data_IF_396210467981
#
_entry.id   IF_396210467981
#
_cell.length_a   1.000
_cell.length_b   1.000
_cell.length_c   1.000
_cell.angle_alpha   90.00
_cell.angle_beta   90.00
_cell.angle_gamma   90.00
#
_symmetry.space_group_name_H-M   'P 1'
#
loop_
_entity.id
_entity.type
_entity.pdbx_description
1 polymer ?
#
# COMPACT_ATOMS: atom_id res chain seq x y z
N UNK A 1 1.19 25.15 14.22
CA UNK A 1 1.95 26.21 13.79
C UNK A 1 3.47 25.62 13.56
N UNK A 2 3.71 26.15 12.01
CA UNK A 2 5.04 26.01 11.97
C UNK A 2 5.96 24.73 12.50
N UNK A 3 5.59 23.51 11.32
CA UNK A 3 6.70 22.05 11.92
C UNK A 3 7.91 22.22 11.02
N UNK A 4 7.46 23.39 9.71
CA UNK A 4 8.26 23.05 8.36
C UNK A 4 9.36 24.28 8.89
N UNK A 5 10.31 23.93 9.05
CA UNK A 5 11.50 24.87 8.78
C UNK A 5 12.15 25.12 7.72
N UNK A 6 12.52 26.42 7.08
CA UNK A 6 13.01 26.85 5.71
C UNK A 6 14.89 26.11 6.39
N UNK A 7 14.99 25.01 5.86
CA UNK A 7 16.48 23.98 5.76
C UNK A 7 16.67 23.81 4.45
N UNK A 8 17.63 24.56 3.91
CA UNK A 8 17.93 24.49 2.28
C UNK A 8 18.34 22.73 2.54
N UNK A 9 17.23 22.21 1.20
CA UNK A 9 16.82 21.18 0.65
C UNK A 9 18.14 20.33 0.49
N UNK A 10 18.67 20.50 0.24
CA UNK A 10 20.50 19.90 -0.42
C UNK A 10 21.03 18.75 0.16
N UNK A 11 21.17 18.65 1.29
CA UNK A 11 22.23 18.21 2.21
C UNK A 11 21.77 17.61 3.33
N UNK A 12 20.42 16.99 3.62
CA UNK A 12 20.30 16.88 5.17
C UNK A 12 19.11 14.54 5.25
N UNK A 13 19.30 14.85 3.88
CA UNK A 13 18.23 13.07 4.45
C UNK A 13 19.20 12.00 4.49
N UNK A 14 20.84 11.44 4.85
CA UNK A 14 21.66 11.18 4.65
C UNK A 14 21.46 10.84 6.15
N UNK A 15 22.03 12.30 7.01
CA UNK A 15 22.33 12.37 8.56
C UNK A 15 21.49 11.56 9.14
N UNK A 16 20.06 12.08 9.19
CA UNK A 16 19.16 11.85 9.83
C UNK A 16 18.67 9.96 9.90
N UNK A 17 18.85 9.77 9.04
CA UNK A 17 18.75 7.92 9.02
C UNK A 17 19.54 7.63 9.45
N UNK A 18 21.18 8.03 9.02
CA UNK A 18 22.31 7.15 10.04
C UNK A 18 22.09 7.66 10.96
N UNK A 19 22.04 8.90 11.70
CA UNK A 19 22.16 9.22 13.31
C UNK A 19 21.18 8.57 14.05
N UNK A 20 19.83 8.30 13.86
CA UNK A 20 18.52 7.53 14.27
C UNK A 20 19.19 6.00 14.34
N UNK A 21 19.86 5.34 13.34
CA UNK A 21 20.12 4.25 13.16
C UNK A 21 21.23 3.83 13.79
N UNK A 22 22.35 4.54 13.82
CA UNK A 22 23.27 4.48 14.99
C UNK A 22 23.01 4.60 16.38
N UNK A 23 22.55 5.28 16.73
CA UNK A 23 21.60 6.03 18.13
C UNK A 23 21.30 4.54 18.83
N UNK A 24 20.47 3.87 17.64
CA UNK A 24 19.73 2.82 17.99
C UNK A 24 20.21 1.64 18.33
N UNK A 25 21.58 0.87 17.44
CA UNK A 25 22.30 -0.07 17.35
C UNK A 25 23.29 0.44 18.53
N UNK A 26 23.50 1.43 18.94
CA UNK A 26 25.10 1.13 19.90
C UNK A 26 24.31 1.85 21.57
N UNK A 27 23.42 2.22 21.46
CA UNK A 27 22.69 2.99 22.51
C UNK A 27 21.87 1.93 22.90
N UNK A 28 20.29 2.36 22.45
CA UNK A 28 19.18 1.58 22.83
C UNK A 28 19.49 -0.28 22.90
N UNK A 29 19.34 -0.53 21.88
CA UNK A 29 19.26 -2.16 21.31
C UNK A 29 20.10 -2.69 22.64
N UNK A 30 21.51 -2.51 22.44
CA UNK A 30 23.03 -3.12 23.44
C UNK A 30 22.17 -3.13 24.89
N UNK A 31 22.08 -1.75 25.42
CA UNK A 31 21.55 -1.69 26.38
C UNK A 31 19.94 -2.54 27.37
N UNK A 32 19.01 -2.86 25.92
CA UNK A 32 17.89 -3.74 26.13
C UNK A 32 18.38 -4.85 26.28
N UNK A 33 19.09 -5.29 25.19
CA UNK A 33 19.38 -6.33 24.88
C UNK A 33 20.45 -7.59 25.90
N UNK A 34 21.24 -6.34 26.88
CA UNK A 34 22.12 -6.69 28.18
C UNK A 34 21.31 -7.07 29.41
N UNK A 35 20.07 -6.00 29.26
CA UNK A 35 18.82 -6.30 30.64
C UNK A 35 18.71 -7.52 30.06
N UNK A 36 17.81 -8.21 29.19
CA UNK A 36 17.07 -9.44 28.61
C UNK A 36 18.22 -10.89 28.88
N UNK A 37 19.34 -10.75 27.79
CA UNK A 37 20.09 -11.56 27.25
C UNK A 37 21.39 -11.67 27.94
N UNK A 38 21.96 -10.54 28.73
CA UNK A 38 23.31 -10.26 29.24
C UNK A 38 23.48 -10.80 30.12
N UNK A 39 21.96 -11.29 30.92
CA UNK A 39 22.64 -11.52 32.52
C UNK A 39 22.35 -10.22 33.36
N UNK A 40 21.58 -9.53 32.77
CA UNK A 40 21.23 -8.13 33.43
C UNK A 40 19.90 -7.98 34.29
N UNK A 41 19.49 -7.33 34.84
CA UNK A 41 18.59 -7.30 36.03
C UNK A 41 17.19 -8.38 35.58
N UNK A 42 16.63 -7.69 34.28
CA UNK A 42 15.70 -8.72 34.02
C UNK A 42 15.65 -9.68 33.52
N UNK A 43 16.47 -10.02 33.28
CA UNK A 43 17.03 -11.81 33.13
C UNK A 43 17.36 -12.54 34.22
N UNK A 44 17.70 -11.49 35.63
CA UNK A 44 17.68 -11.83 36.86
C UNK A 44 16.69 -11.88 37.57
N UNK A 45 15.64 -11.67 36.99
CA UNK A 45 14.30 -11.50 37.65
C UNK A 45 13.22 -12.58 37.13
N UNK A 46 13.82 -13.84 36.18
CA UNK A 46 13.17 -14.31 35.44
C UNK A 46 12.56 -14.14 34.61
N UNK A 47 12.71 -13.01 33.67
CA UNK A 47 12.14 -12.23 32.38
C UNK A 47 12.74 -13.08 31.16
N UNK A 48 11.48 -13.37 30.45
CA UNK A 48 11.78 -14.68 29.39
C UNK A 48 11.23 -13.90 28.08
N UNK A 49 12.14 -13.86 27.48
CA UNK A 49 12.42 -13.16 25.69
C UNK A 49 13.09 -13.87 25.02
N UNK A 50 12.71 -15.34 24.36
CA UNK A 50 13.69 -15.75 23.67
C UNK A 50 14.03 -15.81 22.69
N UNK A 51 13.08 -15.11 21.29
CA UNK A 51 14.01 -14.12 20.32
C UNK A 51 13.58 -12.71 20.20
N UNK A 52 13.02 -11.97 20.98
CA UNK A 52 12.91 -10.79 21.24
C UNK A 52 11.48 -10.27 20.80
N UNK A 53 10.70 -10.39 20.80
CA UNK A 53 9.19 -9.72 21.07
C UNK A 53 9.12 -8.30 21.94
N UNK A 54 10.19 -7.82 23.11
CA UNK A 54 10.17 -7.17 23.64
C UNK A 54 11.47 -6.27 23.43
N UNK A 55 12.55 -7.36 23.28
CA UNK A 55 13.84 -6.99 22.75
C UNK A 55 14.01 -6.18 21.60
N UNK A 56 13.35 -6.98 20.42
CA UNK A 56 13.56 -6.02 18.94
C UNK A 56 11.94 -5.47 18.66
N UNK A 57 11.22 -6.69 18.34
CA UNK A 57 9.90 -5.84 18.03
C UNK A 57 8.98 -4.74 18.91
N UNK A 58 9.38 -4.90 19.76
CA UNK A 58 8.31 -3.72 21.06
C UNK A 58 9.30 -2.21 21.27
N UNK A 59 10.40 -3.01 20.79
CA UNK A 59 11.66 -1.67 21.15
C UNK A 59 11.38 -0.75 19.21
N UNK A 60 11.19 -1.52 18.77
CA UNK A 60 11.44 -1.12 16.65
C UNK A 60 10.20 -0.49 16.91
N UNK A 61 8.54 -1.04 17.60
CA UNK A 61 7.80 -0.48 17.22
C UNK A 61 6.97 0.96 18.49
N UNK A 62 7.80 0.78 19.34
CA UNK A 62 8.08 1.62 20.33
C UNK A 62 8.66 3.21 19.63
N UNK A 63 9.96 2.89 19.07
CA UNK A 63 10.45 4.39 18.20
C UNK A 63 9.88 4.34 17.38
N UNK A 64 9.08 3.38 16.20
CA UNK A 64 8.22 4.20 15.08
C UNK A 64 6.89 5.06 15.55
N UNK A 65 6.45 4.52 16.74
CA UNK A 65 5.40 4.84 17.04
C UNK A 65 5.67 6.40 17.77
N UNK A 66 6.79 6.72 18.50
CA UNK A 66 7.25 8.24 18.61
C UNK A 66 7.52 8.85 17.41
N UNK A 67 8.35 7.99 17.17
CA UNK A 67 9.12 9.29 15.23
C UNK A 67 7.93 9.47 14.59
N UNK A 68 6.68 8.64 14.08
CA UNK A 68 5.93 8.64 13.76
C UNK A 68 4.66 10.08 14.14
N UNK A 69 4.80 10.12 15.56
CA UNK A 69 4.06 11.37 16.26
C UNK A 69 4.91 12.40 16.42
N UNK A 70 6.30 12.48 16.75
CA UNK A 70 7.31 13.99 16.65
C UNK A 70 6.99 14.80 15.23
N UNK A 71 6.99 13.25 14.24
CA UNK A 71 7.50 13.81 12.61
C UNK A 71 5.97 14.08 11.99
N UNK A 72 4.89 13.81 12.53
CA UNK A 72 3.41 14.12 12.27
C UNK A 72 3.03 13.39 10.76
N UNK A 73 1.69 13.57 10.66
CA UNK A 73 1.11 12.98 9.65
C UNK A 73 1.73 13.36 8.63
N UNK A 74 1.47 12.42 7.33
CA UNK A 74 1.63 12.58 5.79
C UNK A 74 0.80 14.04 5.42
N UNK A 75 0.91 14.94 4.11
CA UNK A 75 0.46 15.76 3.88
C UNK A 75 -0.98 15.11 3.17
N UNK A 76 -2.13 15.60 3.33
CA UNK A 76 -3.41 14.77 2.41
C UNK A 76 -3.77 13.03 3.54
N UNK A 77 -2.95 12.76 4.37
CA UNK A 77 -3.75 11.42 5.30
C UNK A 77 -4.98 11.61 6.20
N UNK A 78 -5.09 13.34 6.86
CA UNK A 78 -6.21 13.74 7.48
C UNK A 78 -6.69 15.05 6.59
N UNK A 79 -8.27 15.01 6.76
CA UNK A 79 -9.12 15.65 6.09
C UNK A 79 -8.82 17.18 7.16
N UNK A 80 -9.78 18.40 6.81
CA UNK A 80 -10.05 19.34 8.09
C UNK A 80 -10.74 19.03 8.45
N UNK A 81 -12.01 17.89 9.10
CA UNK A 81 -12.74 17.85 10.06
C UNK A 81 -11.71 16.06 10.53
N UNK A 82 -10.48 15.91 10.48
CA UNK A 82 -10.05 14.57 11.23
C UNK A 82 -10.15 13.53 10.72
N UNK A 83 -10.78 12.59 9.48
CA UNK A 83 -11.20 11.76 9.04
C UNK A 83 -10.05 11.44 8.39
N UNK A 84 -9.68 10.26 8.44
CA UNK A 84 -8.32 9.60 7.97
C UNK A 84 -8.77 9.14 6.60
N UNK A 85 -8.05 9.43 5.35
CA UNK A 85 -8.01 9.28 4.12
C UNK A 85 -6.63 7.80 3.78
N UNK A 86 -7.07 6.88 3.23
CA UNK A 86 -5.94 5.83 2.66
C UNK A 86 -4.91 6.08 1.18
N UNK A 87 -3.90 6.08 2.03
CA UNK A 87 -2.73 6.48 0.96
C UNK A 87 -2.66 4.69 1.04
N UNK A 88 -2.36 4.05 -0.34
CA UNK A 88 -2.64 2.50 -0.71
C UNK A 88 -0.65 2.58 -0.79
N UNK A 89 -0.65 1.38 -0.54
CA UNK A 89 0.43 0.87 -0.53
C UNK A 89 1.06 1.15 -2.60
N UNK A 90 2.07 1.53 -2.90
CA UNK A 90 2.44 1.34 -4.32
C UNK A 90 2.72 0.38 -5.01
N UNK A 91 3.02 -0.82 -4.04
CA UNK A 91 2.99 -2.21 -5.12
C UNK A 91 2.78 -3.47 -4.10
N UNK A 92 1.71 -4.47 -4.14
CA UNK A 92 0.87 -5.20 -3.33
C UNK A 92 2.06 -6.66 -3.77
N UNK A 93 2.05 -6.51 -4.83
CA UNK A 93 3.37 -7.99 -4.77
C UNK A 93 4.94 -7.79 -4.56
N UNK A 94 5.27 -6.12 -4.20
CA UNK A 94 6.69 -6.36 -3.75
C UNK A 94 6.09 -6.54 -2.21
N UNK A 95 5.22 -5.94 -1.18
CA UNK A 95 4.99 -5.93 0.01
C UNK A 95 4.45 -7.59 0.31
N UNK A 96 4.12 -8.69 -0.85
CA UNK A 96 3.82 -9.83 -1.12
C UNK A 96 4.86 -10.69 -0.42
N UNK A 97 6.11 -9.89 -1.54
CA UNK A 97 7.43 -10.84 -1.53
C UNK A 97 8.25 -11.04 -0.27
N UNK A 98 7.91 -9.19 0.25
CA UNK A 98 8.72 -9.02 1.32
C UNK A 98 8.17 -9.84 2.51
N UNK A 99 7.20 -9.85 2.64
CA UNK A 99 6.20 -10.55 3.97
C UNK A 99 6.74 -12.60 3.75
N UNK A 100 6.94 -12.96 2.36
CA UNK A 100 7.53 -14.26 2.49
C UNK A 100 8.58 -14.34 2.83
N UNK A 101 9.77 -13.39 1.95
CA UNK A 101 10.91 -13.59 2.97
C UNK A 101 11.12 -13.16 4.27
N UNK A 102 10.13 -12.16 4.81
CA UNK A 102 10.28 -12.37 6.32
C UNK A 102 9.79 -13.46 6.77
N UNK A 103 8.73 -14.28 6.71
CA UNK A 103 8.33 -15.37 7.24
C UNK A 103 9.48 -16.80 7.28
N UNK A 104 9.81 -16.62 5.83
CA UNK A 104 11.17 -17.56 5.85
C UNK A 104 12.43 -17.35 6.79
N UNK A 105 12.61 -16.21 6.55
CA UNK A 105 14.04 -15.87 7.53
C UNK A 105 13.60 -15.61 9.11
N UNK A 106 12.14 -15.92 9.37
CA UNK A 106 11.59 -15.87 10.79
C UNK A 106 12.18 -17.36 11.13
N UNK A 107 12.20 -18.67 10.75
CA UNK A 107 13.03 -19.60 10.84
C UNK A 107 14.16 -20.08 11.45
N UNK A 108 15.10 -19.13 11.02
CA UNK A 108 16.25 -18.80 11.08
C UNK A 108 16.68 -17.93 12.56
N UNK A 109 15.49 -16.53 12.36
CA UNK A 109 15.40 -16.34 13.65
C UNK A 109 15.12 -16.79 14.85
N UNK A 110 14.08 -17.19 15.33
CA UNK A 110 13.60 -18.03 16.35
C UNK A 110 14.24 -19.15 16.54
N UNK A 111 14.40 -20.54 15.30
CA UNK A 111 14.81 -21.46 15.46
C UNK A 111 16.24 -21.79 15.58
N UNK A 112 17.59 -20.18 15.04
CA UNK A 112 18.70 -20.16 15.81
C UNK A 112 18.71 -19.33 16.98
N UNK A 113 17.78 -18.72 17.46
CA UNK A 113 18.06 -18.35 18.98
C UNK A 113 17.96 -19.53 20.35
N UNK A 114 17.58 -20.84 19.28
CA UNK A 114 18.01 -21.77 20.37
C UNK A 114 19.44 -22.07 20.80
N UNK A 115 20.37 -21.41 20.08
CA UNK A 115 21.89 -21.36 19.96
C UNK A 115 22.62 -22.41 20.09
N UNK A 116 22.21 -23.99 20.18
CA UNK A 116 22.32 -25.02 20.36
C UNK A 116 22.02 -25.95 19.66
N UNK A 117 22.42 -26.72 18.86
CA UNK A 117 22.12 -28.20 18.08
C UNK A 117 22.90 -29.37 18.22
N UNK A 118 23.38 -29.46 19.33
CA UNK A 118 24.63 -30.26 19.82
C UNK A 118 23.83 -31.79 20.39
N UNK A 119 22.72 -31.95 21.09
CA UNK A 119 21.98 -32.51 21.45
C UNK A 119 20.40 -33.30 21.08
N UNK A 120 20.06 -34.15 21.43
CA UNK A 120 18.61 -34.44 20.73
C UNK A 120 17.84 -33.59 21.70
N UNK A 121 17.69 -33.37 22.80
CA UNK A 121 16.51 -32.49 23.29
C UNK A 121 16.87 -30.36 22.77
N UNK A 122 18.30 -29.99 22.52
CA UNK A 122 18.28 -29.28 21.52
C UNK A 122 17.61 -29.40 19.92
N UNK A 123 17.87 -30.47 19.81
CA UNK A 123 17.16 -30.00 17.90
C UNK A 123 15.65 -30.44 18.16
N UNK A 124 14.90 -31.51 19.28
CA UNK A 124 13.82 -31.20 19.29
C UNK A 124 13.08 -30.19 19.75
N UNK A 125 13.93 -29.08 20.74
CA UNK A 125 13.11 -27.71 20.81
C UNK A 125 12.95 -26.62 19.80
N UNK A 126 14.51 -26.64 19.07
CA UNK A 126 14.64 -26.23 17.46
C UNK A 126 13.61 -26.41 16.78
N UNK A 127 12.85 -27.70 16.68
CA UNK A 127 11.81 -27.86 15.69
C UNK A 127 10.89 -27.60 16.15
N UNK A 128 10.27 -27.73 17.65
CA UNK A 128 9.38 -27.07 18.61
C UNK A 128 8.94 -25.72 17.61
N UNK A 129 10.29 -25.01 18.11
CA UNK A 129 10.46 -23.59 18.16
C UNK A 129 9.46 -23.29 16.53
N UNK A 130 10.52 -23.97 15.56
CA UNK A 130 10.26 -23.57 14.27
C UNK A 130 8.75 -24.34 14.19
N UNK A 131 7.69 -24.77 14.55
CA UNK A 131 6.48 -25.39 14.03
C UNK A 131 5.48 -24.39 15.00
N UNK A 132 5.69 -23.99 16.18
CA UNK A 132 5.15 -22.46 16.83
C UNK A 132 5.28 -21.94 15.93
N UNK A 133 6.35 -20.97 15.36
CA UNK A 133 6.38 -19.78 14.64
C UNK A 133 5.65 -19.85 13.23
N UNK A 134 5.64 -21.37 12.73
CA UNK A 134 5.22 -21.14 11.24
C UNK A 134 3.48 -21.54 11.45
N UNK A 135 2.81 -22.27 12.67
CA UNK A 135 1.69 -22.19 12.98
C UNK A 135 0.90 -20.78 14.00
N UNK A 136 1.53 -19.83 14.48
CA UNK A 136 1.03 -18.94 14.77
C UNK A 136 0.52 -17.71 13.37
N UNK A 137 2.11 -17.65 12.66
CA UNK A 137 1.69 -16.87 11.66
C UNK A 137 0.55 -17.19 10.79
N UNK A 138 0.86 -18.62 10.44
CA UNK A 138 -0.81 -19.09 9.90
C UNK A 138 -2.35 -18.75 10.15
N UNK A 139 -2.18 -19.28 11.56
CA UNK A 139 -3.61 -19.23 12.33
C UNK A 139 -3.97 -17.16 12.22
N UNK A 140 -2.39 -16.31 12.18
CA UNK A 140 -2.65 -14.65 12.48
C UNK A 140 -3.40 -14.19 11.12
N UNK A 141 -2.89 -14.91 10.22
CA UNK A 141 -3.09 -14.84 8.55
C UNK A 141 -4.25 -14.92 8.59
N UNK A 142 -5.19 -16.30 8.65
CA UNK A 142 -6.55 -16.74 8.66
C UNK A 142 -7.40 -15.93 9.22
N UNK A 143 -6.96 -15.68 10.54
CA UNK A 143 -7.91 -15.04 11.81
C UNK A 143 -8.08 -13.70 11.25
N UNK A 144 -7.31 -12.60 9.97
CA UNK A 144 -7.38 -11.28 10.29
C UNK A 144 -8.10 -11.55 8.77
N UNK A 145 -7.77 -12.32 8.11
CA UNK A 145 -8.33 -12.75 6.49
C UNK A 145 -9.79 -13.08 6.96
N UNK A 146 -10.06 -13.94 7.38
CA UNK A 146 -11.91 -13.87 8.28
C UNK A 146 -12.40 -12.90 8.87
N UNK A 147 -11.41 -12.13 9.38
CA UNK A 147 -12.39 -11.00 10.24
C UNK A 147 -12.03 -9.34 9.63
N UNK A 148 -11.52 -9.28 8.39
CA UNK A 148 -11.87 -8.57 7.93
C UNK A 148 -12.60 -8.64 6.81
N UNK A 149 -13.05 -10.02 6.40
CA UNK A 149 -14.17 -10.27 5.21
C UNK A 149 -15.54 -10.18 6.23
N UNK A 150 -15.25 -11.07 7.43
CA UNK A 150 -16.63 -10.02 8.63
C UNK A 150 -16.82 -8.86 8.36
N UNK A 151 -15.92 -8.04 8.98
CA UNK A 151 -15.85 -6.60 9.14
C UNK A 151 -16.59 -5.40 7.94
N UNK A 152 -15.36 -5.69 6.82
CA UNK A 152 -15.58 -4.83 5.71
C UNK A 152 -16.11 -5.42 4.28
N UNK A 153 -16.92 -6.77 4.13
CA UNK A 153 -17.68 -7.50 3.54
C UNK A 153 -16.75 -8.08 2.05
N UNK A 154 -15.45 -7.29 2.09
CA UNK A 154 -13.75 -8.12 1.59
C UNK A 154 -13.32 -8.62 2.21
N UNK A 155 -12.03 -9.70 1.89
CA UNK A 155 -10.76 -9.81 2.42
C UNK A 155 -9.68 -8.74 1.99
N UNK A 156 -9.03 -8.02 3.00
CA UNK A 156 -8.09 -6.97 2.65
C UNK A 156 -6.97 -7.64 2.70
N UNK A 157 -6.04 -7.68 1.65
CA UNK A 157 -5.31 -8.28 1.41
C UNK A 157 -3.33 -7.36 2.51
N UNK A 158 -3.81 -6.04 2.37
CA UNK A 158 -2.48 -5.73 3.31
C UNK A 158 -2.77 -5.60 4.71
N UNK A 159 -3.99 -6.08 5.29
CA UNK A 159 -3.70 -6.26 6.73
C UNK A 159 -3.96 -8.06 6.87
N UNK A 160 -3.62 -8.94 5.81
CA UNK A 160 -3.95 -10.29 6.03
C UNK A 160 -2.16 -10.32 5.82
N UNK A 161 -1.43 -9.80 5.33
CA UNK A 161 -0.11 -9.36 5.17
C UNK A 161 0.53 -8.85 6.63
N UNK A 162 -0.13 -7.79 6.90
CA UNK A 162 0.53 -7.39 8.55
C UNK A 162 0.12 -8.63 9.27
N UNK A 163 -0.91 -8.99 9.32
CA UNK A 163 -1.44 -10.01 9.95
C UNK A 163 -0.26 -11.40 10.56
N UNK A 164 0.45 -11.27 9.21
CA UNK A 164 1.11 -12.97 9.17
C UNK A 164 2.56 -12.29 10.22
N UNK A 165 2.65 -11.03 9.88
CA UNK A 165 3.84 -10.53 10.48
C UNK A 165 3.66 -10.56 11.54
N UNK A 166 2.52 -10.13 11.86
CA UNK A 166 2.03 -9.65 13.81
C UNK A 166 1.68 -11.14 14.29
N UNK A 167 1.46 -12.55 13.91
CA UNK A 167 1.55 -13.70 14.31
C UNK A 167 3.21 -14.37 14.34
N UNK A 168 4.01 -13.84 13.48
CA UNK A 168 5.37 -14.22 13.81
C UNK A 168 5.78 -13.25 14.86
N UNK A 169 5.90 -12.28 15.07
CA UNK A 169 6.05 -10.92 16.09
C UNK A 169 5.67 -11.77 17.94
N UNK A 170 4.45 -12.04 17.36
CA UNK A 170 3.85 -12.53 18.87
C UNK A 170 4.60 -13.60 19.60
N UNK A 171 4.94 -14.57 18.82
CA UNK A 171 5.14 -15.76 18.70
C UNK A 171 7.01 -15.88 19.30
N UNK A 172 7.44 -14.88 18.85
CA UNK A 172 8.85 -14.25 19.19
C UNK A 172 9.73 -14.73 20.34
N UNK A 173 8.68 -14.24 21.75
CA UNK A 173 9.02 -14.27 22.83
C UNK A 173 8.35 -15.64 23.31
N UNK A 174 7.57 -16.22 23.33
CA UNK A 174 7.23 -17.51 23.18
C UNK A 174 7.26 -18.55 22.79
N UNK A 175 7.79 -18.50 21.80
CA UNK A 175 8.07 -20.38 20.90
C UNK A 175 8.55 -21.52 21.67
N UNK A 176 9.64 -21.08 22.71
CA UNK A 176 10.49 -22.12 23.17
C UNK A 176 9.25 -22.59 24.46
N UNK A 177 8.85 -21.86 25.54
CA UNK A 177 8.28 -22.45 26.22
C UNK A 177 6.77 -22.50 26.05
N UNK A 178 6.37 -22.51 24.85
CA UNK A 178 4.22 -22.88 24.41
C UNK A 178 4.21 -24.08 23.77
N UNK A 179 3.34 -24.59 24.30
CA UNK A 179 2.75 -25.98 23.53
C UNK A 179 2.44 -25.38 22.05
N UNK A 180 2.07 -26.19 20.86
CA UNK A 180 1.53 -26.13 19.58
C UNK A 180 -0.10 -25.32 19.45
N UNK A 181 -0.68 -25.94 21.05
CA UNK A 181 -1.88 -25.31 21.02
C UNK A 181 -2.02 -23.78 21.54
N UNK A 182 -0.89 -23.93 22.08
CA UNK A 182 -0.59 -22.05 23.21
C UNK A 182 -0.71 -20.99 21.48
N UNK A 183 0.52 -21.54 20.86
CA UNK A 183 1.01 -21.04 19.74
C UNK A 183 -0.22 -20.40 18.84
N UNK A 184 -1.43 -21.76 18.82
CA UNK A 184 -2.61 -21.52 17.85
C UNK A 184 -3.00 -19.92 18.64
N UNK A 185 -3.52 -20.12 20.03
CA UNK A 185 -4.31 -19.07 20.69
C UNK A 185 -3.46 -17.75 20.59
N UNK A 186 -1.98 -17.83 20.40
CA UNK A 186 -1.38 -16.72 20.50
C UNK A 186 -1.45 -15.94 19.28
N UNK A 187 -1.11 -16.79 17.86
CA UNK A 187 -1.90 -16.39 16.76
C UNK A 187 -3.03 -15.36 16.11
N UNK A 188 -3.98 -16.47 17.04
CA UNK A 188 -5.83 -15.84 16.91
C UNK A 188 -5.66 -14.77 17.57
N UNK A 189 -5.06 -14.10 18.58
CA UNK A 189 -5.48 -12.87 19.20
C UNK A 189 -4.29 -11.88 18.47
N UNK A 190 -3.32 -12.35 17.89
CA UNK A 190 -2.86 -11.30 16.93
C UNK A 190 -3.01 -11.34 15.91
N UNK A 191 -3.67 -11.88 15.01
CA UNK A 191 -4.23 -11.00 14.32
C UNK A 191 -5.56 -10.45 14.30
N UNK A 192 -6.77 -10.54 15.21
CA UNK A 192 -7.63 -9.65 15.60
C UNK A 192 -6.89 -8.10 16.18
N UNK A 193 -5.97 -8.59 17.18
CA UNK A 193 -5.49 -7.26 17.65
C UNK A 193 -4.70 -6.08 16.48
N UNK A 194 -3.68 -6.65 15.82
CA UNK A 194 -3.40 -5.79 14.38
C UNK A 194 -4.78 -4.87 13.92
N UNK A 195 -5.50 -5.57 13.30
CA UNK A 195 -6.49 -5.09 12.59
C UNK A 195 -6.94 -3.74 13.69
N UNK A 196 -7.53 -4.00 14.48
CA UNK A 196 -8.04 -3.27 15.98
C UNK A 196 -6.97 -2.03 15.74
N UNK A 197 -5.73 -2.36 16.43
CA UNK A 197 -4.39 -1.81 16.80
C UNK A 197 -4.06 -0.71 15.21
N UNK A 198 -4.41 -0.85 14.24
CA UNK A 198 -4.10 -0.49 13.11
C UNK A 198 -5.28 0.63 12.89
N UNK A 199 -6.75 0.88 12.81
CA UNK A 199 -7.62 1.12 13.35
C UNK A 199 -7.76 2.43 14.26
N UNK A 200 -6.80 1.73 15.32
CA UNK A 200 -6.97 2.88 16.20
C UNK A 200 -5.97 4.06 16.47
N UNK A 201 -4.47 3.37 15.70
CA UNK A 201 -3.64 4.63 15.26
C UNK A 201 -4.17 5.78 14.29
N UNK A 202 -4.86 4.36 13.10
CA UNK A 202 -4.97 5.12 11.88
C UNK A 202 -6.27 7.04 12.73
N UNK A 203 -7.39 5.76 13.31
CA UNK A 203 -8.53 6.70 13.30
C UNK A 203 -8.40 7.58 14.95
N UNK A 204 -8.06 7.03 15.55
CA UNK A 204 -7.91 7.98 17.51
C UNK A 204 -6.86 8.25 17.79
N UNK A 205 -5.49 7.80 17.49
CA UNK A 205 -4.51 8.48 17.63
C UNK A 205 -3.83 9.59 16.82
N UNK A 206 -4.72 9.45 15.60
CA UNK A 206 -4.60 10.22 14.20
C UNK A 206 -2.39 10.03 14.21
N UNK A 207 -1.68 8.82 14.39
CA UNK A 207 -0.56 8.77 14.37
C UNK A 207 -0.44 8.03 12.80
N UNK A 208 -0.27 8.58 11.97
CA UNK A 208 0.16 7.97 10.39
C UNK A 208 1.03 7.04 10.39
N UNK A 209 1.03 5.91 10.51
CA UNK A 209 2.13 4.72 10.08
C UNK A 209 1.92 3.96 8.94
N UNK A 210 3.01 4.31 7.76
CA UNK A 210 2.87 4.18 6.19
C UNK A 210 2.63 2.41 6.14
N UNK A 211 3.24 1.80 7.10
CA UNK A 211 3.15 0.45 7.28
C UNK A 211 2.57 -0.68 8.01
N UNK A 212 2.44 0.57 9.50
CA UNK A 212 1.44 -0.32 10.35
C UNK A 212 2.64 -1.39 10.93
N UNK A 213 3.61 -0.91 10.85
CA UNK A 213 4.78 -1.14 11.54
C UNK A 213 4.55 -1.04 13.67
N UNK A 214 4.01 0.41 13.86
CA UNK A 214 3.88 0.12 15.70
C UNK A 214 2.35 -1.09 16.04
N UNK A 215 1.37 -0.95 15.06
CA UNK A 215 0.49 -2.07 15.42
C UNK A 215 0.75 -3.74 15.23
N UNK A 216 2.12 -4.17 14.32
CA UNK A 216 2.60 -5.10 13.79
C UNK A 216 3.71 -5.40 14.79
N UNK A 217 4.65 -4.59 15.54
CA UNK A 217 5.92 -4.75 16.02
C UNK A 217 5.77 -4.29 17.67
N UNK A 218 5.36 -3.10 17.83
CA UNK A 218 4.68 -2.40 19.24
C UNK A 218 3.70 -3.52 20.05
N UNK A 219 2.53 -3.68 19.40
CA UNK A 219 1.32 -4.32 20.34
C UNK A 219 1.51 -5.25 20.17
N UNK A 220 1.97 -6.42 18.93
CA UNK A 220 1.86 -7.45 19.03
C UNK A 220 3.03 -7.98 19.77
N UNK A 221 4.37 -7.04 19.89
CA UNK A 221 5.41 -7.41 20.50
C UNK A 221 5.23 -7.30 22.37
N UNK A 222 4.37 -6.37 22.62
CA UNK A 222 3.47 -6.40 23.82
C UNK A 222 2.98 -7.69 24.06
N UNK A 223 1.74 -8.27 23.15
CA UNK A 223 0.58 -9.18 23.11
C UNK A 223 2.02 -10.42 23.20
N UNK A 224 2.87 -10.69 22.65
CA UNK A 224 3.92 -11.87 22.77
C UNK A 224 4.70 -11.94 24.14
N UNK A 225 5.08 -10.99 24.92
CA UNK A 225 5.30 -11.07 26.04
C UNK A 225 4.79 -11.17 26.90
N UNK A 226 3.87 -10.26 27.23
CA UNK A 226 2.62 -10.85 28.24
C UNK A 226 2.50 -12.34 27.96
N UNK A 227 2.00 -13.02 26.71
CA UNK A 227 1.46 -14.45 26.26
C UNK A 227 2.47 -15.53 27.00
N UNK A 228 3.97 -14.75 27.29
CA UNK A 228 4.98 -15.81 27.94
C UNK A 228 4.26 -16.08 29.43
N UNK A 229 3.58 -14.89 30.11
CA UNK A 229 3.15 -15.14 31.50
C UNK A 229 1.68 -15.77 31.69
N UNK A 230 1.31 -15.84 30.67
CA UNK A 230 -0.03 -16.72 30.18
C UNK A 230 -0.01 -18.17 30.20
N UNK A 231 1.03 -18.31 28.87
CA UNK A 231 0.75 -19.73 27.95
C UNK A 231 2.50 -20.54 28.88
N UNK A 232 3.28 -20.24 29.00
CA UNK A 232 4.00 -20.81 29.61
C UNK A 232 4.12 -22.47 30.41
N UNK A 233 4.31 -22.88 29.92
CA UNK A 233 4.35 -24.55 30.00
C UNK A 233 4.98 -24.47 31.56
N UNK A 234 6.42 -24.07 31.28
CA UNK A 234 7.28 -24.23 32.22
C UNK A 234 8.73 -25.17 31.87
N UNK A 235 9.04 -25.30 31.19
CA UNK A 235 10.00 -25.94 30.18
C UNK A 235 11.15 -25.06 29.90
N UNK A 236 12.36 -25.48 30.12
CA UNK A 236 13.38 -24.63 29.79
C UNK A 236 14.12 -23.65 30.88
N UNK A 237 13.37 -23.66 32.22
CA UNK A 237 13.74 -23.24 33.03
C UNK A 237 12.97 -21.73 33.29
N UNK A 238 11.72 -21.54 32.45
CA UNK A 238 10.87 -20.54 32.47
C UNK A 238 9.99 -20.87 33.55
N UNK A 239 9.14 -19.66 34.26
CA UNK A 239 8.35 -20.65 35.58
C UNK A 239 6.83 -20.83 34.91
N UNK A 240 5.89 -21.67 35.01
CA UNK A 240 4.87 -22.00 34.41
C UNK A 240 3.77 -20.91 34.04
N UNK A 241 3.11 -20.24 33.05
CA UNK A 241 2.37 -19.20 33.07
C UNK A 241 1.14 -19.65 34.19
N UNK A 242 0.28 -18.07 33.94
CA UNK A 242 -0.86 -18.52 34.83
C UNK A 242 -2.30 -19.48 34.41
N UNK A 243 -2.48 -20.04 33.21
CA UNK A 243 -2.82 -20.80 32.92
C UNK A 243 -2.80 -22.29 32.70
N UNK A 244 -1.52 -22.61 33.44
CA UNK A 244 -1.09 -23.63 33.63
C UNK A 244 -0.45 -23.99 35.25
N UNK A 245 -1.15 -23.08 36.22
CA UNK A 245 -1.21 -22.97 37.25
C UNK A 245 0.38 -22.19 38.17
N UNK A 246 1.25 -21.71 37.15
CA UNK A 246 2.33 -21.25 37.63
C UNK A 246 1.83 -19.93 38.50
N UNK A 247 0.66 -19.13 38.98
CA UNK A 247 0.24 -17.77 39.33
C UNK A 247 0.39 -16.80 38.75
N UNK A 248 0.34 -15.46 39.03
CA UNK A 248 0.82 -14.07 38.58
C UNK A 248 1.73 -13.71 38.59
N UNK A 249 2.68 -14.27 39.31
CA UNK A 249 4.42 -13.64 39.28
C UNK A 249 5.02 -14.01 38.26
N UNK A 250 5.00 -14.85 37.11
CA UNK A 250 5.72 -14.42 35.63
C UNK A 250 5.16 -13.48 34.90
N UNK A 251 3.58 -13.49 34.89
CA UNK A 251 2.63 -12.11 34.06
C UNK A 251 3.45 -10.86 34.88
N UNK A 252 3.32 -11.21 35.95
CA UNK A 252 4.11 -9.06 36.58
C UNK A 252 5.55 -9.11 36.08
N UNK A 253 6.26 -10.06 36.29
CA UNK A 253 7.76 -10.27 35.87
C UNK A 253 7.56 -9.28 34.32
N UNK A 254 7.00 -10.26 33.23
CA UNK A 254 6.72 -9.98 31.92
C UNK A 254 6.41 -8.57 32.01
N UNK A 255 5.62 -8.14 32.47
CA UNK A 255 4.46 -6.62 32.50
C UNK A 255 5.58 -5.35 32.72
N UNK A 256 6.08 -6.38 33.99
CA UNK A 256 7.63 -5.30 34.38
C UNK A 256 8.71 -5.03 33.77
N UNK A 257 8.88 -6.00 32.99
CA UNK A 257 10.17 -6.07 31.86
C UNK A 257 9.74 -4.93 30.61
N UNK A 258 8.46 -5.40 30.02
CA UNK A 258 7.93 -4.79 29.24
C UNK A 258 7.45 -2.90 29.17
N UNK A 259 7.29 -2.63 30.01
CA UNK A 259 6.99 -1.17 31.10
C UNK A 259 8.68 -0.98 31.07
N UNK A 260 9.49 -1.42 31.77
CA UNK A 260 10.66 -0.98 31.96
C UNK A 260 11.49 -0.48 30.88
N UNK A 261 11.33 -1.19 29.98
CA UNK A 261 12.13 -1.52 28.66
C UNK A 261 11.25 -0.48 27.36
N UNK A 262 9.98 0.09 27.63
CA UNK A 262 9.30 0.93 27.05
C UNK A 262 9.57 2.48 27.89
N UNK A 263 9.60 2.25 29.20
CA UNK A 263 10.26 3.61 29.72
C UNK A 263 12.22 4.48 29.61
N UNK A 264 12.60 3.01 29.12
CA UNK A 264 13.68 3.44 29.00
C UNK A 264 13.81 3.68 27.20
N UNK A 265 13.29 3.01 26.54
CA UNK A 265 13.30 3.26 24.97
C UNK A 265 12.57 4.69 24.70
N UNK A 266 11.55 4.86 25.38
CA UNK A 266 10.83 6.12 25.31
C UNK A 266 12.04 7.42 25.80
N UNK A 267 12.04 7.44 26.57
CA UNK A 267 13.35 8.57 27.04
C UNK A 267 14.49 8.71 26.15
N UNK A 268 15.19 7.80 25.87
CA UNK A 268 16.34 7.95 25.15
C UNK A 268 16.02 8.22 23.82
N UNK A 269 14.77 7.37 23.11
CA UNK A 269 14.63 8.27 21.81
C UNK A 269 13.81 9.29 21.97
N UNK A 270 12.98 9.95 22.66
CA UNK A 270 12.71 11.57 22.97
C UNK A 270 13.63 12.31 22.79
N UNK A 271 14.89 11.72 23.55
CA UNK A 271 16.05 13.02 23.74
C UNK A 271 16.82 12.96 22.17
N UNK A 272 16.73 11.56 21.89
CA UNK A 272 17.61 11.40 20.27
C UNK A 272 16.62 12.48 19.28
N UNK A 273 15.42 12.11 19.34
CA UNK A 273 14.06 12.56 18.14
C UNK A 273 14.91 13.97 18.28
N UNK A 274 14.67 14.51 19.44
CA UNK A 274 14.75 16.33 20.06
C UNK A 274 15.98 16.70 19.43
N UNK A 275 17.24 15.74 19.63
CA UNK A 275 18.29 16.67 18.93
C UNK A 275 18.23 16.67 17.53
N UNK A 276 18.06 15.28 17.07
CA UNK A 276 17.59 15.69 15.51
C UNK A 276 17.27 16.52 15.00
N UNK A 277 15.81 16.75 15.39
CA UNK A 277 14.94 18.19 15.44
C UNK A 277 15.47 19.31 15.12
N UNK A 278 16.63 19.49 16.22
CA UNK A 278 17.24 20.73 16.75
C UNK A 278 18.05 21.04 14.90
N UNK A 279 18.66 19.79 15.10
CA UNK A 279 20.14 20.13 14.34
C UNK A 279 19.62 19.73 13.14
N UNK A 280 19.13 18.97 12.47
CA UNK A 280 19.34 18.08 10.99
C UNK A 280 17.61 19.06 10.34
N UNK A 281 16.09 18.57 11.92
CA UNK A 281 15.56 18.64 11.37
C UNK A 281 14.46 17.06 10.71
N UNK A 282 13.17 16.69 11.41
CA UNK A 282 13.02 15.78 11.02
C UNK A 282 12.09 15.35 9.76
N UNK A 283 11.17 16.85 9.25
CA UNK A 283 10.44 16.21 8.28
C UNK A 283 11.06 17.44 7.10
N UNK A 284 11.13 17.52 5.58
CA UNK A 284 11.39 18.03 4.92
C UNK A 284 10.41 18.94 4.47
N UNK A 285 10.60 19.92 3.81
CA UNK A 285 9.52 21.01 3.21
C UNK A 285 8.49 20.55 2.15
N UNK A 286 7.03 21.10 2.40
CA UNK A 286 6.14 20.72 2.12
C UNK A 286 5.92 20.53 0.88
N UNK A 287 7.10 21.40 0.17
CA UNK A 287 7.14 21.25 -1.66
C UNK A 287 7.61 20.00 -2.17
N UNK A 288 9.01 19.46 -1.48
CA UNK A 288 10.01 18.35 -1.66
C UNK A 288 9.10 16.87 -0.98
N UNK A 289 8.25 17.09 0.28
CA UNK A 289 6.89 16.10 0.41
C UNK A 289 6.28 15.59 -0.57
N UNK A 290 5.66 16.77 -1.58
CA UNK A 290 4.64 16.39 -2.17
C UNK A 290 5.69 16.05 -3.93
N UNK A 291 6.52 16.61 -4.23
CA UNK A 291 7.01 16.21 -5.14
C UNK A 291 7.67 15.13 -5.55
N UNK A 292 7.72 14.49 -4.06
CA UNK A 292 8.09 12.81 -3.86
C UNK A 292 10.09 13.07 -3.45
N UNK A 293 10.40 12.05 -2.56
CA UNK A 293 12.16 11.81 -2.40
C UNK A 293 12.96 11.88 -3.20
N UNK A 294 12.77 10.95 -3.97
CA UNK A 294 13.30 10.16 -5.30
C UNK A 294 14.16 11.23 -5.91
N UNK A 295 12.91 12.43 -6.51
CA UNK A 295 14.08 13.05 -7.14
C UNK A 295 14.92 14.14 -6.29
N UNK A 296 14.67 14.47 -5.09
CA UNK A 296 15.62 15.48 -4.29
C UNK A 296 17.04 14.95 -3.89
N UNK A 297 16.61 13.53 -3.00
CA UNK A 297 17.67 12.73 -2.46
C UNK A 297 18.52 11.99 -3.52
N UNK A 298 17.74 11.06 -4.49
CA UNK A 298 18.70 10.27 -5.28
C UNK A 298 18.56 10.60 -7.17
N UNK A 299 18.00 12.09 -7.08
CA UNK A 299 18.30 12.22 -8.53
C UNK A 299 17.55 11.69 -9.29
N UNK A 300 16.81 10.34 -8.82
CA UNK A 300 15.80 9.80 -9.73
C UNK A 300 14.35 9.95 -9.64
N UNK A 301 13.87 10.02 -11.39
CA UNK A 301 12.74 10.57 -10.97
C UNK A 301 11.55 9.41 -10.53
N UNK A 302 11.92 8.13 -10.23
CA UNK A 302 11.43 7.73 -9.46
C UNK A 302 12.21 6.39 -9.24
N UNK A 303 12.00 5.82 -8.16
CA UNK A 303 12.84 4.10 -7.80
C UNK A 303 12.03 2.99 -8.77
N UNK A 304 10.61 3.59 -9.48
CA UNK A 304 10.31 2.70 -10.58
C UNK A 304 10.98 2.83 -11.85
N UNK A 305 11.65 2.27 -12.45
CA UNK A 305 11.69 2.22 -14.10
C UNK A 305 10.65 2.03 -14.64
N UNK A 306 9.69 2.74 -15.10
CA UNK A 306 9.01 3.15 -15.84
C UNK A 306 7.28 2.85 -15.57
N UNK A 307 6.88 2.70 -16.71
CA UNK A 307 4.75 2.42 -16.49
C UNK A 307 4.22 2.10 -14.70
N UNK A 308 4.41 2.81 -13.94
CA UNK A 308 3.47 2.37 -12.74
C UNK A 308 2.34 2.33 -13.43
N UNK A 309 1.80 1.04 -14.08
CA UNK A 309 0.66 0.23 -14.01
C UNK A 309 0.35 1.00 -12.71
N UNK A 310 -1.05 1.75 -12.58
CA UNK A 310 -1.79 1.65 -11.27
C UNK A 310 -3.05 0.45 -11.88
N UNK A 311 -3.27 -0.45 -11.55
CA UNK A 311 -3.41 -1.49 -11.94
C UNK A 311 -4.57 -1.89 -11.24
N UNK A 312 -6.01 -1.04 -11.45
CA UNK A 312 -6.75 -1.23 -10.83
C UNK A 312 -7.79 -2.10 -11.60
N UNK A 313 -7.35 -2.73 -11.62
CA UNK A 313 -7.97 -4.27 -12.07
C UNK A 313 -8.86 -4.93 -11.20
N UNK A 314 -9.69 -4.29 -10.76
CA UNK A 314 -10.77 -4.63 -10.08
C UNK A 314 -11.87 -4.02 -10.01
N UNK A 315 -12.06 -2.87 -11.37
CA UNK A 315 -13.42 -2.18 -10.75
C UNK A 315 -14.43 -2.32 -12.33
N UNK A 316 -14.60 -3.42 -12.17
CA UNK A 316 -16.19 -4.20 -12.38
C UNK A 316 -17.17 -3.15 -12.00
N UNK A 317 -18.06 -2.49 -12.95
CA UNK A 317 -19.45 -1.95 -12.60
C UNK A 317 -20.11 -2.69 -11.61
N UNK A 318 -20.95 -2.60 -10.58
CA UNK A 318 -22.24 -3.23 -10.39
C UNK A 318 -22.93 -2.49 -10.90
N UNK A 319 -23.64 -2.91 -12.09
CA UNK A 319 -24.68 -2.18 -12.66
C UNK A 319 -25.86 -2.03 -11.98
N UNK A 320 -26.04 -0.34 -11.45
CA UNK A 320 -27.62 -0.10 -11.09
C UNK A 320 -28.84 0.17 -11.62
N UNK A 321 -30.44 0.29 -10.97
CA UNK A 321 -30.71 0.83 -11.62
C UNK A 321 -30.83 2.12 -12.66
N UNK A 322 -29.94 3.07 -12.74
CA UNK A 322 -29.58 4.41 -13.23
C UNK A 322 -28.29 4.14 -14.31
N UNK A 323 -28.14 2.73 -14.75
CA UNK A 323 -26.63 2.43 -15.41
C UNK A 323 -27.29 1.57 -16.41
N UNK A 324 -28.04 1.12 -16.43
CA UNK A 324 -29.05 -0.22 -17.35
C UNK A 324 -30.22 0.73 -18.31
N UNK A 325 -29.36 0.79 -19.39
CA UNK A 325 -30.18 1.61 -20.43
C UNK A 325 -30.80 0.09 -21.61
N UNK A 326 -30.83 -0.80 -21.39
CA UNK A 326 -31.49 -1.83 -22.20
C UNK A 326 -30.02 -2.87 -22.65
N UNK A 327 -30.35 -2.82 -23.96
CA UNK A 327 -29.63 -4.08 -25.03
C UNK A 327 -28.13 -3.62 -25.52
N UNK A 328 -26.75 -4.14 -24.91
CA UNK A 328 -25.06 -3.56 -25.05
C UNK A 328 -24.96 -4.43 -26.88
N UNK A 329 -25.99 -4.63 -27.48
CA UNK A 329 -25.36 -5.22 -28.91
C UNK A 329 -26.12 -3.95 -29.78
N UNK A 330 -25.21 -3.13 -30.42
CA UNK A 330 -25.71 -2.32 -31.62
C UNK A 330 -26.60 -2.87 -32.79
N UNK A 331 -25.94 -4.01 -32.94
CA UNK A 331 -26.87 -4.65 -34.08
C UNK A 331 -28.10 -5.38 -33.71
N UNK A 332 -28.52 -5.78 -32.11
CA UNK A 332 -30.11 -6.08 -32.03
C UNK A 332 -30.44 -4.83 -31.15
N UNK A 333 -30.36 -3.51 -30.90
CA UNK A 333 -30.51 -2.53 -30.44
C UNK A 333 -31.91 -1.94 -31.35
N UNK A 334 -33.18 -1.26 -31.28
CA UNK A 334 -34.36 -0.90 -31.47
C UNK A 334 -33.80 0.21 -32.13
N UNK A 335 -34.28 0.77 -33.19
CA UNK A 335 -33.97 2.06 -33.89
C UNK A 335 -34.33 3.16 -33.20
N UNK A 336 -35.60 3.07 -31.96
CA UNK A 336 -35.86 4.14 -31.70
C UNK A 336 -35.15 4.29 -30.36
N UNK A 337 -34.01 3.38 -29.29
CA UNK A 337 -33.06 3.26 -28.53
C UNK A 337 -31.75 3.89 -29.31
N UNK A 338 -31.42 3.72 -30.54
CA UNK A 338 -30.29 4.36 -31.46
C UNK A 338 -30.57 6.00 -31.55
N UNK A 339 -32.07 6.28 -31.66
CA UNK A 339 -32.71 7.84 -31.86
C UNK A 339 -32.78 8.29 -30.23
N UNK A 340 -32.67 7.63 -29.64
CA UNK A 340 -33.27 8.43 -27.81
C UNK A 340 -31.46 8.91 -27.42
N UNK A 341 -30.31 8.14 -27.91
CA UNK A 341 -28.96 8.82 -27.67
C UNK A 341 -28.95 9.50 -28.74
N UNK A 342 -29.29 10.91 -27.89
CA UNK A 342 -28.94 12.34 -28.53
C UNK A 342 -29.03 12.54 -29.58
N UNK A 343 -29.68 13.27 -30.72
CA UNK A 343 -29.55 13.75 -32.11
C UNK A 343 -28.77 14.39 -32.30
N UNK A 344 -27.65 13.92 -33.08
CA UNK A 344 -26.62 15.23 -33.61
C UNK A 344 -26.97 15.56 -34.54
N UNK A 345 -26.77 17.43 -33.87
CA UNK A 345 -27.15 18.47 -34.13
C UNK A 345 -25.96 18.63 -35.31
N UNK A 346 -25.75 18.23 -36.40
CA UNK A 346 -25.08 18.43 -37.54
C UNK A 346 -25.17 20.43 -37.88
N UNK A 347 -24.40 20.69 -36.82
CA UNK A 347 -23.76 22.12 -36.86
C UNK A 347 -22.66 21.85 -37.68
N UNK A 348 -22.72 22.27 -39.26
CA UNK A 348 -21.89 22.95 -40.31
C UNK A 348 -20.74 23.51 -39.63
N UNK A 349 -19.82 23.51 -38.68
CA UNK A 349 -18.58 24.05 -37.82
C UNK A 349 -17.55 24.52 -39.40
N UNK A 350 -18.28 25.18 -39.82
CA UNK A 350 -17.43 26.11 -41.20
C UNK A 350 -18.00 27.62 -40.41
N UNK A 351 -17.21 28.27 -39.09
CA UNK A 351 -16.43 29.67 -38.43
C UNK A 351 -16.03 30.59 -39.66
N UNK A 352 -16.68 31.66 -40.38
CA UNK A 352 -16.14 32.24 -41.21
C UNK A 352 -14.36 31.98 -40.98
N UNK A 353 -13.49 31.94 -41.68
CA UNK A 353 -12.35 32.95 -41.57
C UNK A 353 -11.10 32.13 -41.57
N UNK A 354 -11.05 30.32 -41.02
CA UNK A 354 -9.90 29.66 -40.79
C UNK A 354 -9.56 28.42 -42.14
N UNK A 355 -9.11 28.73 -42.72
CA UNK A 355 -8.37 28.02 -43.45
C UNK A 355 -8.71 25.98 -43.22
N UNK A 356 -9.12 25.43 -43.88
CA UNK A 356 -9.45 24.08 -43.84
C UNK A 356 -8.51 23.49 -44.64
N UNK A 357 -7.79 23.19 -43.81
CA UNK A 357 -6.48 22.22 -44.67
C UNK A 357 -6.42 20.77 -45.32
N UNK A 358 -7.81 20.65 -44.86
CA UNK A 358 -8.05 18.95 -45.07
C UNK A 358 -7.35 18.06 -44.41
N UNK A 359 -6.71 18.24 -43.30
CA UNK A 359 -5.85 17.25 -42.35
C UNK A 359 -6.78 17.81 -41.04
N UNK A 360 -6.85 16.57 -40.69
CA UNK A 360 -7.96 16.70 -39.11
C UNK A 360 -7.33 15.72 -38.07
N UNK A 361 -7.15 16.04 -36.73
CA UNK A 361 -6.58 15.43 -35.78
C UNK A 361 -8.07 15.19 -34.90
N UNK A 362 -7.87 13.28 -35.03
CA UNK A 362 -9.28 12.74 -34.26
C UNK A 362 -8.62 12.61 -32.61
N UNK A 363 -9.73 13.11 -31.88
CA UNK A 363 -8.99 12.76 -30.46
C UNK A 363 -10.41 11.78 -29.80
N UNK A 364 -10.39 10.62 -29.58
CA UNK A 364 -10.99 9.59 -29.29
C UNK A 364 -11.04 9.65 -27.58
N UNK A 365 -11.54 9.44 -26.76
CA UNK A 365 -11.82 9.26 -25.24
C UNK A 365 -12.61 8.14 -24.88
N UNK A 366 -12.59 7.08 -24.55
CA UNK A 366 -13.18 5.72 -24.65
C UNK A 366 -12.74 4.98 -23.25
N UNK A 367 -13.42 4.00 -22.90
CA UNK A 367 -13.03 2.81 -21.85
C UNK A 367 -11.96 2.19 -22.29
N UNK A 368 -11.05 1.28 -21.73
CA UNK A 368 -9.71 0.46 -21.88
C UNK A 368 -10.54 -0.55 -22.79
N UNK A 369 -11.75 -1.38 -22.56
CA UNK A 369 -11.86 -2.61 -22.54
C UNK A 369 -12.33 -2.57 -24.47
N UNK A 370 -12.81 -1.37 -24.58
CA UNK A 370 -13.62 -1.13 -25.81
C UNK A 370 -12.02 -0.56 -26.58
N UNK A 371 -11.28 -0.60 -26.48
CA UNK A 371 -9.95 -0.12 -27.29
C UNK A 371 -9.51 -1.43 -28.55
N UNK A 372 -10.16 -2.36 -28.42
CA UNK A 372 -9.44 -3.33 -29.11
C UNK A 372 -10.19 -3.33 -30.67
N UNK A 373 -11.57 -2.77 -30.15
CA UNK A 373 -12.78 -2.80 -30.72
C UNK A 373 -12.71 -1.31 -31.58
N UNK A 374 -12.23 -0.43 -31.08
CA UNK A 374 -12.05 1.12 -31.47
C UNK A 374 -11.18 0.57 -33.16
N UNK A 375 -9.76 -0.05 -32.34
CA UNK A 375 -8.68 -0.08 -33.03
C UNK A 375 -8.80 -0.83 -34.01
N UNK A 376 -9.64 -1.85 -34.30
CA UNK A 376 -10.41 -2.93 -35.31
C UNK A 376 -10.89 -1.96 -36.42
N UNK A 377 -12.31 -1.42 -35.85
CA UNK A 377 -13.00 -0.21 -36.66
C UNK A 377 -12.10 0.57 -37.18
N UNK A 378 -11.52 0.91 -36.87
CA UNK A 378 -9.83 2.15 -37.36
C UNK A 378 -8.99 1.57 -38.47
N UNK A 379 -8.76 0.51 -38.61
CA UNK A 379 -7.68 -0.49 -39.27
C UNK A 379 -8.63 -0.62 -40.65
N UNK A 380 -9.83 -1.28 -40.49
CA UNK A 380 -10.80 -1.16 -40.97
C UNK A 380 -11.27 -0.36 -42.52
N UNK A 381 -11.47 0.88 -41.57
CA UNK A 381 -11.60 2.24 -42.34
C UNK A 381 -10.34 2.87 -43.29
N UNK A 382 -8.78 1.80 -42.49
CA UNK A 382 -7.55 2.21 -43.67
C UNK A 382 -6.59 3.30 -42.59
N UNK A 383 -6.93 3.90 -41.16
CA UNK A 383 -6.00 4.47 -40.57
C UNK A 383 -5.16 3.82 -40.09
N UNK A 384 -4.09 4.03 -40.40
CA UNK A 384 -2.46 3.25 -40.17
C UNK A 384 -1.91 4.20 -39.38
N UNK A 385 -1.96 5.20 -38.70
CA UNK A 385 -1.53 5.99 -37.41
C UNK A 385 -2.41 5.76 -36.19
N UNK A 386 -2.20 5.25 -35.36
CA UNK A 386 -2.82 5.21 -33.94
C UNK A 386 -1.90 5.52 -32.93
N UNK A 387 -2.05 6.70 -32.09
CA UNK A 387 -1.45 7.09 -31.34
C UNK A 387 -2.59 6.98 -30.02
N UNK A 388 -1.69 6.06 -28.69
CA UNK A 388 -2.82 5.74 -27.93
C UNK A 388 -2.19 5.90 -26.70
N UNK A 389 -2.92 7.11 -25.92
CA UNK A 389 -2.25 7.52 -24.33
C UNK A 389 -3.21 7.56 -23.22
N UNK A 390 -3.04 6.45 -22.17
CA UNK A 390 -3.73 6.51 -20.76
C UNK A 390 -4.18 7.61 -19.86
N UNK A 391 -5.24 8.00 -20.05
CA UNK A 391 -5.91 8.89 -19.53
C UNK A 391 -6.84 8.78 -18.37
N UNK A 392 -6.69 9.33 -17.50
CA UNK A 392 -7.60 9.64 -16.05
C UNK A 392 -9.03 10.34 -16.23
N UNK A 393 -9.76 10.28 -15.82
CA UNK A 393 -11.31 11.08 -15.83
C UNK A 393 -12.08 10.80 -14.61
N UNK A 394 -12.70 12.23 -14.55
CA UNK A 394 -13.69 12.15 -13.41
C UNK A 394 -14.81 12.61 -14.10
N UNK A 395 -15.87 11.90 -14.13
CA UNK A 395 -16.90 12.24 -14.91
C UNK A 395 -18.25 12.45 -13.58
N UNK A 396 -19.34 12.96 -14.19
CA UNK A 396 -20.53 13.27 -12.92
C UNK A 396 -20.98 11.97 -12.50
N UNK A 397 -20.48 10.52 -12.84
CA UNK A 397 -20.87 9.61 -12.02
C UNK A 397 -19.82 9.44 -10.17
N UNK A 398 -19.28 10.01 -10.00
CA UNK A 398 -18.44 10.01 -8.58
C UNK A 398 -18.10 8.88 -8.62
N UNK A 399 -17.46 8.16 -8.71
CA UNK A 399 -17.21 6.72 -8.51
C UNK A 399 -17.53 5.59 -7.39
N UNK A 400 -17.65 4.76 -7.80
CA UNK A 400 -18.20 3.69 -6.43
C UNK A 400 -16.66 4.22 -5.09
N UNK A 401 -17.27 4.22 -4.14
CA UNK A 401 -16.19 4.52 -2.90
C UNK A 401 -15.62 3.39 -2.37
N UNK A 402 -14.54 2.80 -2.60
CA UNK A 402 -14.01 1.41 -1.86
C UNK A 402 -13.39 1.86 -0.92
N UNK A 403 -13.17 0.97 -0.14
CA UNK A 403 -12.52 0.69 1.76
C UNK A 403 -10.90 0.37 1.27
N UNK A 404 -9.98 0.99 1.95
CA UNK A 404 -8.94 0.21 2.02
C UNK A 404 -8.32 0.83 3.78
N UNK A 405 -8.08 -0.75 4.06
CA UNK A 405 -7.91 -0.56 5.74
C UNK A 405 -8.80 -0.23 6.28
N UNK A 406 -10.30 -0.17 6.28
CA UNK A 406 -11.21 0.36 6.84
C UNK A 406 -11.61 1.72 6.54
N UNK A 407 -11.10 2.70 5.61
CA UNK A 407 -10.84 3.73 5.26
C UNK A 407 -11.70 4.09 4.32
N UNK A 408 -12.59 4.94 3.62
CA UNK A 408 -13.34 5.05 2.57
C UNK A 408 -12.37 6.50 1.66
N UNK A 409 -12.25 5.47 0.74
CA UNK A 409 -11.19 6.54 -0.79
C UNK A 409 -12.84 7.04 -1.24
N UNK A 410 -12.32 8.44 -1.34
CA UNK A 410 -13.13 9.44 -2.16
C UNK A 410 -13.47 9.25 -3.80
N UNK A 411 -14.08 9.45 -4.02
CA UNK A 411 -14.24 9.26 -5.79
C UNK A 411 -12.75 9.23 -6.85
N UNK A 412 -12.04 8.32 -7.23
CA UNK A 412 -11.51 8.11 -8.31
C UNK A 412 -11.53 8.74 -9.36
N UNK A 413 -10.73 9.11 -10.14
CA UNK A 413 -10.42 9.37 -11.62
C UNK A 413 -10.14 7.84 -12.10
N UNK A 414 -11.79 7.83 -13.13
CA UNK A 414 -11.30 6.54 -13.55
C UNK A 414 -10.72 6.50 -14.95
N UNK A 415 -10.20 5.38 -15.13
CA UNK A 415 -8.73 4.89 -15.89
C UNK A 415 -9.66 4.82 -17.76
N UNK A 416 -9.26 5.54 -18.34
CA UNK A 416 -9.85 5.43 -19.83
C UNK A 416 -8.36 5.69 -21.16
N UNK A 417 -8.46 5.76 -22.37
CA UNK A 417 -7.61 5.57 -23.02
C UNK A 417 -8.13 6.81 -24.46
N UNK A 418 -7.57 7.71 -24.28
CA UNK A 418 -7.26 8.90 -24.79
C UNK A 418 -6.29 8.27 -26.47
N UNK A 419 -7.23 8.02 -27.86
CA UNK A 419 -6.51 7.47 -29.38
C UNK A 419 -6.54 8.75 -29.78
N UNK A 420 -5.45 9.12 -30.51
CA UNK A 420 -5.80 10.16 -31.24
C UNK A 420 -5.10 9.70 -32.63
N UNK A 421 -6.00 10.10 -33.56
CA UNK A 421 -5.68 10.48 -34.87
C UNK A 421 -5.29 11.38 -36.11
N UNK A 422 -4.72 11.22 -36.97
CA UNK A 422 -4.78 12.19 -37.53
C UNK A 422 -4.97 11.90 -39.48
N UNK A 423 -6.31 12.02 -39.55
CA UNK A 423 -6.77 11.69 -40.86
C UNK A 423 -6.59 13.04 -42.02
N UNK A 424 -6.50 12.32 -43.25
CA UNK A 424 -6.64 13.49 -44.04
C UNK A 424 -7.35 12.97 -45.87
N UNK A 425 -7.19 11.65 -46.19
CA UNK A 425 -7.78 10.83 -47.38
C UNK A 425 -9.17 10.89 -46.63
N UNK A 426 -8.71 10.13 -45.78
CA UNK A 426 -10.31 9.38 -45.03
C UNK A 426 -10.93 10.74 -44.14
N UNK A 427 -12.74 10.43 -44.78
CA UNK A 427 -13.64 11.65 -44.56
C UNK A 427 -13.87 11.71 -42.90
N UNK A 428 -13.35 12.42 -42.27
CA UNK A 428 -13.64 12.41 -40.36
C UNK A 428 -14.96 12.69 -40.28
N UNK A 429 -15.82 12.33 -40.84
CA UNK A 429 -17.44 11.67 -40.10
C UNK A 429 -17.42 10.36 -40.49
N UNK A 430 -16.38 9.68 -41.56
CA UNK A 430 -16.41 8.23 -41.19
C UNK A 430 -16.07 7.46 -39.82
N UNK A 431 -14.77 8.31 -39.56
CA UNK A 431 -14.05 8.19 -38.22
C UNK A 431 -14.98 8.27 -37.25
N UNK A 432 -15.46 9.36 -37.14
CA UNK A 432 -16.55 9.62 -35.83
C UNK A 432 -17.59 8.45 -36.37
N UNK A 433 -18.31 8.08 -36.90
CA UNK A 433 -19.70 6.93 -37.30
C UNK A 433 -18.75 5.36 -37.02
N UNK A 434 -18.04 5.01 -37.41
CA UNK A 434 -17.05 3.77 -37.31
C UNK A 434 -16.76 3.85 -35.56
N UNK A 435 -16.16 5.25 -35.01
CA UNK A 435 -15.84 5.10 -33.54
C UNK A 435 -17.04 4.98 -32.49
N UNK A 436 -18.29 5.86 -33.00
CA UNK A 436 -19.27 5.68 -32.33
C UNK A 436 -20.21 4.63 -32.15
N UNK A 437 -20.16 3.19 -33.43
CA UNK A 437 -20.66 2.72 -33.57
C UNK A 437 -19.47 1.42 -32.57
N UNK A 438 -18.32 1.34 -32.76
CA UNK A 438 -17.00 0.72 -31.57
C UNK A 438 -17.83 0.79 -30.59
N UNK A 439 -17.41 1.70 -29.96
CA UNK A 439 -17.53 2.63 -28.17
C UNK A 439 -19.05 2.58 -28.14
N UNK A 440 -19.94 2.42 -28.69
CA UNK A 440 -21.37 2.80 -28.13
C UNK A 440 -21.74 1.35 -27.23
N UNK A 441 -22.13 1.20 -25.83
CA UNK A 441 -22.84 0.88 -25.26
C UNK A 441 -24.49 0.93 -24.18
N UNK A 442 -24.89 2.53 -24.82
CA UNK A 442 -25.74 2.95 -24.26
C UNK A 442 -25.34 3.46 -22.76
N UNK A 443 -24.36 2.92 -22.74
CA UNK A 443 -24.22 3.38 -21.04
C UNK A 443 -23.26 4.64 -20.94
N UNK A 444 -23.76 5.68 -19.74
CA UNK A 444 -22.77 6.88 -19.48
C UNK A 444 -21.10 6.26 -19.12
N UNK A 445 -21.12 6.84 -19.82
CA UNK A 445 -19.20 6.38 -19.71
C UNK A 445 -18.52 6.32 -21.62
N UNK A 446 -19.16 5.58 -22.67
CA UNK A 446 -18.85 5.37 -23.71
C UNK A 446 -17.85 6.00 -24.35
N UNK A 447 -17.87 7.45 -24.26
CA UNK A 447 -16.80 8.36 -24.34
C UNK A 447 -16.76 9.51 -25.26
N UNK A 448 -15.72 10.28 -25.64
CA UNK A 448 -15.82 11.32 -26.48
C UNK A 448 -15.10 11.78 -27.67
N UNK A 449 -15.75 12.27 -28.64
CA UNK A 449 -14.68 12.57 -29.93
C UNK A 449 -14.95 13.90 -30.09
N UNK A 450 -13.25 14.41 -29.79
CA UNK A 450 -12.84 15.86 -30.17
C UNK A 450 -12.56 16.28 -31.54
N UNK A 451 -12.91 17.20 -32.68
CA UNK A 451 -11.89 16.83 -33.61
C UNK A 451 -11.53 18.25 -33.53
N UNK A 452 -9.96 18.55 -34.48
CA UNK A 452 -9.12 19.60 -34.37
C UNK A 452 -8.91 20.00 -36.01
N UNK A 453 -8.48 20.67 -36.15
CA UNK A 453 -7.98 21.32 -37.56
C UNK A 453 -6.27 21.57 -37.07
N UNK A 454 -5.66 20.53 -38.27
CA UNK A 454 -3.98 20.22 -38.24
C UNK A 454 -3.64 21.44 -39.51
N UNK A 455 -2.78 22.53 -39.26
CA UNK A 455 -2.10 23.35 -39.71
C UNK A 455 -1.00 23.07 -40.67
N UNK A 456 -0.23 22.29 -39.78
CA UNK A 456 1.21 21.45 -40.63
C UNK A 456 1.36 20.72 -39.81
N UNK A 457 2.16 18.92 -41.07
CA UNK A 457 2.47 18.25 -40.45
C UNK A 457 3.90 17.76 -41.28
N UNK A 458 4.70 17.44 -40.32
CA UNK A 458 6.11 16.90 -41.07
C UNK A 458 6.80 15.85 -40.44
N UNK A 459 6.72 14.92 -41.65
CA UNK A 459 7.38 13.52 -41.55
C UNK A 459 9.32 13.86 -41.28
N UNK A 460 9.63 13.54 -40.43
CA UNK A 460 11.04 13.59 -39.36
C UNK A 460 11.74 12.78 -40.28
N UNK A 461 11.47 11.52 -40.82
CA UNK A 461 12.64 10.92 -41.67
C UNK A 461 12.74 11.22 -42.99
N UNK A 462 11.95 12.01 -43.85
CA UNK A 462 12.22 12.15 -45.68
C UNK A 462 12.39 13.38 -45.88
N UNK A 463 11.46 14.68 -44.51
CA UNK A 463 11.28 15.94 -44.27
C UNK A 463 10.20 16.33 -45.85
N UNK A 464 9.24 15.47 -45.31
CA UNK A 464 7.93 15.40 -46.77
C UNK A 464 6.17 16.04 -45.55
N UNK A 465 6.12 16.94 -46.33
CA UNK A 465 5.16 18.03 -45.25
C UNK A 465 3.67 17.49 -45.49
N UNK A 466 2.82 17.73 -44.94
CA UNK A 466 1.60 17.49 -44.71
C UNK A 466 0.71 16.63 -45.03
N UNK A 467 0.26 16.63 -46.29
CA UNK A 467 -0.33 15.41 -47.23
C UNK A 467 0.71 14.16 -47.85
N UNK A 468 1.51 14.69 -47.56
CA UNK A 468 2.87 13.93 -48.08
C UNK A 468 3.60 13.10 -46.81
N UNK A 469 3.63 13.74 -45.52
CA UNK A 469 4.03 13.57 -44.59
C UNK A 469 2.83 12.23 -43.94
N UNK A 470 2.12 12.39 -44.19
CA UNK A 470 0.64 11.54 -43.63
C UNK A 470 0.34 10.23 -44.41
N UNK A 471 1.33 10.17 -45.33
CA UNK A 471 0.97 8.99 -46.48
C UNK A 471 2.19 7.72 -46.50
N UNK A 472 1.83 6.50 -45.43
CA UNK A 472 2.72 6.23 -45.38
C UNK A 472 3.00 5.50 -47.25
N UNK A 473 4.29 6.06 -47.61
CA UNK A 473 4.64 5.16 -48.77
C UNK A 473 5.19 4.35 -48.45
N UNK A 474 4.93 3.06 -48.30
CA UNK A 474 5.41 1.94 -48.90
C UNK A 474 5.13 0.91 -50.40
#
# INVERSE_FOLDING_TARGET
MNRYKDVHPEEKFPPRCIIYSAAISLIVYPISGHWIWGGGWLSSLNFHDFAGSTCVHMVGGLIACLGAAMLGPRIGKYDKNGKARAIPGHNITAMALGVFILWFCWFGFNGGSTVAMTTDADMELASLVMFNTNLAAAVSTVVAMIFTWLRYGKPDVSMTFNAALAGLVAITAPCDCVTPVGAFFIGLVAGFLVVLSVEFFDNVAKIDDPVGAVSVHMVNGIWGTLAVGLFSNGGDGVAKGLFYGGGVAQLGIQALGVVSVAAYVLVVMFIVFKIIDKTVGLRVPAQVEIDGLDIHEHGLASAYSGFAINDMTGMDMDVNENTDLGEDDYAKASKAQVDAAVKVVNQKTVVDGVYDTGMHKVSIICRLSKFDALKTALNDLGVTGITMTQVMGCGIQKGAGEKYRGVEMDANLLPKVKVEVVVSKIPVDAVIEASKKALYTGHIGDGKIFVYNVTRVVKVRTGEEDLAALQDVE
#
